data_IF_884782535283
#
_entry.id   IF_884782535283
#
_cell.length_a   1.000
_cell.length_b   1.000
_cell.length_c   1.000
_cell.angle_alpha   90.00
_cell.angle_beta   90.00
_cell.angle_gamma   90.00
#
_symmetry.space_group_name_H-M   'P 1'
#
loop_
_entity.id
_entity.type
_entity.pdbx_description
1 polymer ?
#
# COMPACT_ATOMS: atom_id res chain seq x y z
N UNK A 1 14.38 -7.22 -3.98
CA UNK A 1 13.29 -7.40 -2.92
C UNK A 1 12.08 -6.75 -2.88
N UNK A 2 11.18 -7.29 -1.54
CA UNK A 2 9.98 -6.90 -1.99
C UNK A 2 9.59 -5.34 -2.37
N UNK A 3 10.55 -4.05 -1.23
CA UNK A 3 10.22 -2.78 -0.81
C UNK A 3 10.43 -2.06 -2.21
N UNK A 4 11.62 -3.04 -3.33
CA UNK A 4 12.00 -2.75 -4.29
C UNK A 4 11.15 -2.67 -5.68
N UNK A 5 10.02 -3.73 -5.79
CA UNK A 5 9.13 -4.29 -6.31
C UNK A 5 7.98 -3.06 -5.81
N UNK A 6 7.16 -3.00 -4.51
CA UNK A 6 6.66 -1.98 -4.03
C UNK A 6 6.85 0.05 -4.85
N UNK A 7 8.06 0.26 -4.58
CA UNK A 7 8.76 1.65 -5.71
C UNK A 7 8.20 1.20 -7.04
N UNK A 8 8.43 0.64 -7.39
CA UNK A 8 8.61 0.05 -8.64
C UNK A 8 6.60 0.81 -9.37
N UNK A 9 6.03 -0.43 -8.61
CA UNK A 9 4.70 -0.17 -9.22
C UNK A 9 4.06 1.27 -8.41
N UNK A 10 4.97 1.98 -7.66
CA UNK A 10 4.33 2.99 -6.54
C UNK A 10 3.42 4.49 -7.30
N UNK A 11 3.95 4.44 -8.61
CA UNK A 11 3.37 5.14 -8.87
C UNK A 11 1.46 5.03 -10.00
N UNK A 12 1.89 3.71 -10.38
CA UNK A 12 0.64 2.99 -11.04
C UNK A 12 -0.41 2.64 -10.02
N UNK A 13 -0.03 2.45 -8.61
CA UNK A 13 -0.46 1.91 -7.57
C UNK A 13 -1.37 3.33 -7.14
N UNK A 14 -0.50 4.23 -7.32
CA UNK A 14 -1.46 5.65 -6.54
C UNK A 14 -2.47 6.17 -7.55
N UNK A 15 -2.15 5.65 -8.91
CA UNK A 15 -3.25 6.07 -9.61
C UNK A 15 -4.31 5.21 -9.97
N UNK A 16 -4.22 3.81 -10.17
CA UNK A 16 -5.28 3.04 -10.22
C UNK A 16 -5.73 2.63 -8.84
N UNK A 17 -5.45 2.92 -7.80
CA UNK A 17 -5.90 2.30 -6.44
C UNK A 17 -7.10 3.32 -6.08
N UNK A 18 -7.99 2.55 -5.85
CA UNK A 18 -9.18 3.25 -5.10
C UNK A 18 -8.91 3.78 -3.23
N UNK A 19 -9.84 4.80 -3.11
CA UNK A 19 -10.05 5.16 -1.76
C UNK A 19 -10.54 4.21 -0.83
N UNK A 20 -11.16 3.15 -1.23
CA UNK A 20 -11.47 1.93 -0.33
C UNK A 20 -10.77 1.09 -0.49
N UNK A 21 -10.25 0.48 -1.65
CA UNK A 21 -8.94 -0.03 -1.49
C UNK A 21 -7.23 0.34 -1.31
N UNK A 22 -7.02 1.48 -0.67
CA UNK A 22 -6.42 2.05 0.27
C UNK A 22 -6.72 1.69 2.09
N UNK A 23 -7.80 2.24 1.92
CA UNK A 23 -8.35 2.01 3.61
C UNK A 23 -8.49 0.82 4.20
N UNK A 24 -8.67 -0.28 2.97
CA UNK A 24 -8.90 -1.66 3.44
C UNK A 24 -7.45 -2.34 3.80
N UNK A 25 -6.38 -2.26 2.62
CA UNK A 25 -5.24 -2.04 3.11
C UNK A 25 -4.41 -1.62 4.31
N UNK A 26 -4.92 -0.66 4.35
CA UNK A 26 -4.54 0.15 5.79
C UNK A 26 -4.93 -0.54 7.12
N UNK A 27 -6.19 -0.99 6.63
CA UNK A 27 -6.79 -2.20 7.90
C UNK A 27 -6.05 -3.44 7.74
N UNK A 28 -5.66 -3.91 7.05
CA UNK A 28 -5.23 -5.53 6.74
C UNK A 28 -3.41 -5.15 7.14
N UNK A 29 -3.13 -4.11 7.05
CA UNK A 29 -1.42 -3.90 7.65
C UNK A 29 -1.66 -3.32 9.02
N UNK A 30 -3.09 -3.12 9.38
CA UNK A 30 -2.81 -2.64 11.20
C UNK A 30 -3.28 -4.34 11.97
N UNK A 31 -3.81 -4.64 10.84
CA UNK A 31 -3.92 -6.10 11.53
C UNK A 31 -2.87 -7.34 11.36
N UNK A 32 -2.29 -6.89 10.87
CA UNK A 32 -1.15 -7.56 10.58
C UNK A 32 0.28 -7.19 11.55
N UNK A 33 0.30 -6.04 12.31
CA UNK A 33 1.15 -5.34 13.18
C UNK A 33 2.12 -4.63 12.50
N UNK A 34 1.59 -4.36 11.32
CA UNK A 34 2.74 -3.65 10.65
C UNK A 34 2.46 -2.02 10.71
N UNK A 35 1.41 -1.35 11.17
CA UNK A 35 0.54 0.21 11.85
C UNK A 35 0.34 -0.20 13.00
N UNK A 36 0.61 1.05 13.69
CA UNK A 36 -0.18 1.36 14.85
C UNK A 36 -0.95 2.00 14.04
N UNK A 37 -2.69 2.25 15.63
CA UNK A 37 -3.16 3.35 15.02
C UNK A 37 -2.94 4.59 15.02
N UNK A 38 -2.06 4.98 15.62
CA UNK A 38 -1.35 6.29 15.53
C UNK A 38 -1.18 6.41 13.74
N UNK A 39 -0.34 5.47 13.43
CA UNK A 39 0.02 5.38 12.28
C UNK A 39 -0.39 5.44 11.24
N UNK A 40 -1.65 4.68 11.14
CA UNK A 40 -2.40 4.65 10.16
C UNK A 40 -3.43 5.55 10.09
N UNK A 41 -3.83 6.70 11.20
CA UNK A 41 -4.30 7.79 11.32
C UNK A 41 -4.02 8.68 10.74
N UNK A 42 -2.52 9.14 11.40
CA UNK A 42 -1.57 10.31 10.90
C UNK A 42 -1.43 10.18 8.95
N UNK A 43 -1.74 9.06 8.40
CA UNK A 43 -1.64 8.78 7.34
C UNK A 43 -3.13 8.94 6.27
N UNK A 44 -4.08 8.61 7.22
CA UNK A 44 -5.24 9.14 6.82
C UNK A 44 -5.94 10.23 7.03
N UNK A 45 -5.24 10.61 7.91
CA UNK A 45 -5.90 12.51 8.10
C UNK A 45 -4.57 13.49 7.86
N UNK A 46 -3.27 13.41 7.33
CA UNK A 46 -2.40 14.15 7.15
C UNK A 46 -2.62 14.17 5.69
N UNK A 47 -2.90 12.88 4.66
CA UNK A 47 -3.15 13.06 3.48
C UNK A 47 -4.47 13.48 3.08
N UNK A 48 -4.95 14.75 2.13
CA UNK A 48 -6.50 14.72 1.60
C UNK A 48 -6.57 14.02 0.66
N UNK A 49 -5.73 14.03 -0.43
CA UNK A 49 -6.29 13.08 -1.57
C UNK A 49 -5.59 11.89 -1.81
N UNK A 50 -6.66 10.83 -2.76
CA UNK A 50 -6.29 9.56 -2.51
C UNK A 50 -5.01 8.92 -2.89
N UNK A 51 -4.30 9.51 -3.68
CA UNK A 51 -3.01 9.52 -4.28
C UNK A 51 -1.86 9.82 -3.52
N UNK A 52 -1.75 11.09 -2.39
CA UNK A 52 -1.03 11.07 -1.49
C UNK A 52 -1.00 9.96 -0.21
N UNK A 53 -2.66 9.26 0.47
CA UNK A 53 -2.73 8.34 1.11
C UNK A 53 -1.87 7.38 0.05
N UNK A 54 -2.36 6.20 -0.70
CA UNK A 54 -1.15 5.54 -1.20
C UNK A 54 0.03 6.17 -1.22
N UNK A 55 0.71 6.87 -1.66
CA UNK A 55 1.84 7.40 -1.76
C UNK A 55 2.51 7.40 -0.14
N UNK A 56 1.98 7.42 0.88
CA UNK A 56 2.30 8.14 2.07
C UNK A 56 2.04 5.95 2.58
N UNK A 57 1.27 5.06 2.46
CA UNK A 57 1.28 4.30 2.55
C UNK A 57 2.19 3.00 1.84
N UNK A 58 2.59 3.40 0.66
CA UNK A 58 3.68 2.33 0.52
C UNK A 58 4.90 3.23 0.84
N UNK A 59 5.04 4.68 1.18
CA UNK A 59 6.38 4.99 1.75
C UNK A 59 6.76 4.44 3.38
N UNK A 60 5.53 4.27 4.06
CA UNK A 60 5.63 3.74 5.73
C UNK A 60 5.61 2.12 5.64
N UNK A 61 5.50 1.75 4.23
CA UNK A 61 5.72 0.23 4.26
C UNK A 61 6.76 -0.24 3.99
N UNK A 62 7.27 0.78 3.41
CA UNK A 62 8.60 0.67 2.54
C UNK A 62 10.20 0.95 3.59
N UNK A 63 9.35 1.57 4.72
CA UNK A 63 10.33 2.39 5.84
C UNK A 63 10.43 1.33 6.63
N UNK A 64 9.26 0.72 6.56
CA UNK A 64 9.27 -0.42 7.94
C UNK A 64 10.14 -1.32 7.64
N UNK A 65 10.44 -1.60 6.07
CA UNK A 65 11.35 -2.93 5.47
C UNK A 65 10.69 -3.71 4.96
N UNK A 66 11.33 -4.73 4.22
CA UNK A 66 10.78 -6.29 3.18
C UNK A 66 10.07 -6.55 3.99
N UNK A 67 9.78 -6.99 4.89
CA UNK A 67 8.67 -7.74 5.44
C UNK A 67 7.05 -7.06 5.76
N UNK A 68 7.65 -5.79 5.78
CA UNK A 68 6.02 -5.04 5.70
C UNK A 68 5.16 -4.90 4.28
N UNK A 69 6.72 -4.45 3.24
CA UNK A 69 6.28 -4.54 2.43
C UNK A 69 6.02 -6.13 1.32
N UNK A 70 6.16 -7.56 1.51
CA UNK A 70 5.58 -8.60 1.27
C UNK A 70 3.94 -8.51 1.61
N UNK A 71 4.11 -8.36 3.09
CA UNK A 71 2.60 -8.30 3.48
C UNK A 71 1.98 -7.29 2.86
N UNK A 72 2.55 -6.49 3.03
CA UNK A 72 1.21 -5.44 1.78
C UNK A 72 1.04 -6.05 0.08
N UNK A 73 2.17 -6.47 -0.53
CA UNK A 73 2.01 -7.10 -1.91
C UNK A 73 0.93 -8.54 -1.27
N UNK A 74 0.88 -8.83 -0.65
CA UNK A 74 -0.18 -10.38 -0.24
C UNK A 74 -1.44 -9.82 -0.50
N UNK A 75 -1.29 -8.82 0.65
CA UNK A 75 -3.13 -7.85 1.08
C UNK A 75 -3.60 -7.76 -0.26
N UNK A 76 -2.16 -6.74 -1.17
CA UNK A 76 -3.10 -6.48 -2.16
C UNK A 76 -3.17 -7.38 -3.45
N UNK A 77 -2.50 -8.35 -3.27
CA UNK A 77 -2.75 -9.50 -4.33
C UNK A 77 -3.96 -10.00 -4.10
N UNK A 78 -4.76 -10.23 -2.92
CA UNK A 78 -5.15 -10.70 -2.61
C UNK A 78 -6.88 -9.72 -2.25
N UNK A 79 -6.48 -8.65 -2.40
CA UNK A 79 -7.92 -7.88 -2.73
C UNK A 79 -7.99 -7.35 -3.35
N UNK A 80 -7.02 -7.34 -4.79
CA UNK A 80 -7.39 -6.49 -6.06
C UNK A 80 -6.00 -8.12 -7.04
N UNK A 81 -6.21 -8.96 -7.16
CA UNK A 81 -5.39 -9.73 -8.33
C UNK A 81 -5.41 -9.44 -9.73
N UNK A 82 -6.81 -8.79 -10.04
CA UNK A 82 -6.46 -7.96 -11.71
C UNK A 82 -5.70 -6.72 -11.54
N UNK A 83 -5.78 -6.08 -10.34
CA UNK A 83 -4.72 -4.81 -10.85
C UNK A 83 -3.37 -4.87 -10.57
N UNK A 84 -3.41 -6.05 -9.80
CA UNK A 84 -2.01 -6.20 -8.84
C UNK A 84 -1.39 -6.95 -10.49
N UNK A 85 -2.45 -7.93 -11.15
CA UNK A 85 -1.41 -8.29 -12.22
C UNK A 85 -1.15 -7.67 -13.17
N UNK A 86 -1.83 -6.71 -13.40
CA UNK A 86 -1.84 -5.65 -14.60
C UNK A 86 -0.73 -4.24 -14.22
N UNK A 87 -0.48 -4.26 -13.01
CA UNK A 87 0.57 -3.25 -12.32
C UNK A 87 1.90 -4.29 -12.39
N UNK A 88 1.91 -5.86 -12.33
CA UNK A 88 2.65 -6.00 -12.59
C UNK A 88 3.39 -7.21 -13.96
N UNK A 89 2.42 -6.88 -15.12
CA UNK A 89 2.88 -6.61 -16.36
C UNK A 89 3.05 -5.43 -17.33
N UNK A 90 2.58 -4.57 -16.22
CA UNK A 90 3.82 -3.11 -16.84
C UNK A 90 4.85 -3.03 -16.60
N UNK A 91 5.96 -3.87 -16.31
CA UNK A 91 7.47 -4.03 -16.17
C UNK A 91 7.76 -4.13 -17.77
#
# INVERSE_FOLDING_TARGET
>A
MAADKLKGIRTSFVDKSSKELISQLLDDLLGDQVFNDGEKDSILEENKSRADKARALIDSVCRKGDKASQKMIDHFQNRDPTLFSDLKLST
#
